data_IF_420169099180
#
_entry.id   IF_420169099180
#
_cell.length_a   1.000
_cell.length_b   1.000
_cell.length_c   1.000
_cell.angle_alpha   90.00
_cell.angle_beta   90.00
_cell.angle_gamma   90.00
#
_symmetry.space_group_name_H-M   'P 1'
#
loop_
_entity.id
_entity.type
_entity.pdbx_description
1 polymer ?
#
# COMPACT_ATOMS: atom_id res chain seq x y z
N UNK A 1 25.52 11.42 -3.39
CA UNK A 1 24.69 9.90 -3.56
C UNK A 1 24.78 9.38 -4.89
N UNK A 2 23.53 9.69 -5.51
CA UNK A 2 23.46 9.00 -7.30
C UNK A 2 24.53 10.04 -8.06
N UNK A 3 24.48 11.46 -7.66
CA UNK A 3 25.65 12.54 -8.27
C UNK A 3 27.16 11.76 -8.30
N UNK A 4 27.10 11.29 -7.58
CA UNK A 4 29.00 10.64 -7.32
C UNK A 4 29.11 9.40 -8.73
N UNK A 5 27.91 8.37 -8.85
CA UNK A 5 27.98 7.21 -9.84
C UNK A 5 27.48 8.40 -11.00
N UNK A 6 26.84 8.95 -11.14
CA UNK A 6 27.33 9.53 -12.22
C UNK A 6 28.57 10.00 -12.90
N UNK A 7 29.53 10.98 -12.16
CA UNK A 7 30.76 11.38 -12.22
C UNK A 7 31.39 10.14 -12.43
N UNK A 8 31.37 8.86 -11.71
CA UNK A 8 32.07 7.85 -11.34
C UNK A 8 31.64 6.87 -13.19
N UNK A 9 30.95 6.89 -13.38
CA UNK A 9 30.25 6.09 -14.52
C UNK A 9 29.93 7.10 -15.67
N UNK A 10 30.32 8.06 -16.40
CA UNK A 10 29.51 9.17 -17.33
C UNK A 10 29.05 8.24 -18.49
N UNK A 11 29.59 7.01 -18.86
CA UNK A 11 29.21 6.32 -20.39
C UNK A 11 27.48 5.78 -19.85
N UNK A 12 27.60 4.94 -18.75
CA UNK A 12 26.45 4.16 -18.12
C UNK A 12 25.14 5.18 -18.09
N UNK A 13 25.42 6.94 -17.27
CA UNK A 13 24.23 6.99 -17.45
C UNK A 13 24.18 8.46 -18.45
N UNK A 14 25.16 8.28 -19.35
CA UNK A 14 25.19 9.63 -21.09
C UNK A 14 23.69 9.31 -21.51
N UNK A 15 23.09 7.78 -21.46
CA UNK A 15 21.63 7.62 -21.90
C UNK A 15 20.91 8.33 -21.10
N UNK A 16 20.76 8.63 -20.22
CA UNK A 16 19.80 9.02 -19.19
C UNK A 16 20.23 10.76 -18.19
N UNK A 17 20.07 11.34 -18.95
CA UNK A 17 20.92 12.93 -18.33
C UNK A 17 19.66 13.43 -17.37
N UNK A 18 18.42 13.14 -17.56
CA UNK A 18 17.41 13.69 -16.60
C UNK A 18 16.91 12.48 -15.09
N UNK A 19 18.04 11.77 -14.95
CA UNK A 19 17.91 10.73 -14.04
C UNK A 19 18.20 11.92 -13.03
N UNK A 20 18.12 12.19 -12.13
CA UNK A 20 18.39 13.38 -11.07
C UNK A 20 17.02 14.16 -10.85
N UNK A 21 16.26 14.52 -12.27
CA UNK A 21 15.31 15.47 -11.94
C UNK A 21 14.31 14.77 -11.96
N UNK A 22 13.87 13.33 -12.56
CA UNK A 22 12.82 12.83 -12.51
C UNK A 22 12.49 11.39 -11.08
N UNK A 23 13.78 11.59 -10.59
CA UNK A 23 13.68 10.61 -9.47
C UNK A 23 13.45 11.17 -8.47
N UNK A 24 12.24 10.93 -7.15
CA UNK A 24 12.68 11.28 -5.85
C UNK A 24 13.68 11.22 -5.26
N UNK A 25 13.62 11.75 -3.96
CA UNK A 25 14.67 11.42 -2.80
C UNK A 25 14.95 10.15 -2.72
N UNK A 26 13.64 9.53 -2.13
CA UNK A 26 13.78 8.21 -1.49
C UNK A 26 13.91 7.32 -2.89
N UNK A 27 13.65 7.63 -4.07
CA UNK A 27 13.97 6.62 -5.55
C UNK A 27 15.94 6.79 -5.35
N UNK A 28 16.06 8.59 -5.51
CA UNK A 28 17.65 8.27 -5.48
C UNK A 28 18.42 7.62 -4.75
N UNK A 29 18.14 7.95 -3.35
CA UNK A 29 18.78 7.02 -2.16
C UNK A 29 18.59 5.16 -2.56
N UNK A 30 17.79 4.75 -2.77
CA UNK A 30 17.64 3.73 -2.90
C UNK A 30 18.33 3.37 -4.39
N UNK A 31 18.17 3.53 -5.56
CA UNK A 31 19.08 3.78 -6.86
C UNK A 31 20.18 3.65 -6.31
N UNK A 32 21.57 4.84 -5.62
CA UNK A 32 22.43 4.81 -5.32
C UNK A 32 22.60 3.78 -4.55
N UNK A 33 21.96 3.01 -3.60
CA UNK A 33 22.54 1.81 -2.59
C UNK A 33 22.23 0.55 -3.58
N UNK A 34 21.65 0.20 -4.17
CA UNK A 34 21.65 -0.80 -5.11
C UNK A 34 23.51 -0.55 -6.36
N UNK A 35 23.30 0.85 -6.62
CA UNK A 35 24.76 0.55 -8.03
C UNK A 35 26.41 0.50 -6.91
N UNK A 36 25.82 1.11 -5.47
CA UNK A 36 26.74 0.39 -4.86
C UNK A 36 27.22 -1.14 -4.00
N UNK A 37 26.35 -1.93 -4.47
CA UNK A 37 26.19 -3.49 -4.72
C UNK A 37 26.40 -3.58 -5.85
N UNK A 38 26.10 -3.47 -7.29
CA UNK A 38 26.62 -3.45 -8.31
C UNK A 38 28.21 -3.54 -8.27
N UNK A 39 28.60 -2.17 -8.10
CA UNK A 39 30.03 -2.07 -8.12
C UNK A 39 30.97 -2.97 -7.24
N UNK A 40 30.29 -3.28 -6.15
CA UNK A 40 30.95 -4.47 -5.54
C UNK A 40 30.97 -5.78 -5.93
N UNK A 41 30.03 -6.08 -6.86
CA UNK A 41 30.15 -7.31 -7.61
C UNK A 41 30.89 -7.20 -8.95
N UNK A 42 31.33 -6.18 -8.99
CA UNK A 42 32.31 -6.43 -10.19
C UNK A 42 32.06 -6.09 -11.72
N UNK A 43 30.59 -6.81 -11.80
CA UNK A 43 30.15 -6.10 -13.39
C UNK A 43 29.87 -4.64 -13.39
N UNK A 44 29.79 -4.57 -14.68
CA UNK A 44 29.54 -3.40 -15.51
C UNK A 44 28.14 -2.56 -14.98
N UNK A 45 28.02 -1.10 -14.99
CA UNK A 45 26.59 -0.92 -14.17
C UNK A 45 25.53 -0.51 -15.33
N UNK A 46 24.58 -1.82 -14.92
CA UNK A 46 23.05 -1.69 -15.81
C UNK A 46 23.67 -2.61 -17.54
N UNK A 47 24.05 -3.53 -17.32
CA UNK A 47 23.84 -4.62 -18.50
C UNK A 47 22.40 -5.59 -17.84
N UNK A 48 22.22 -6.14 -19.18
CA UNK A 48 21.28 -7.26 -18.77
C UNK A 48 21.49 -8.26 -17.56
N UNK A 49 22.75 -8.47 -17.89
CA UNK A 49 22.78 -9.63 -16.94
C UNK A 49 22.67 -9.41 -15.23
N UNK A 50 22.90 -8.07 -15.42
CA UNK A 50 22.82 -6.88 -13.83
C UNK A 50 21.82 -6.94 -13.13
N UNK A 51 20.91 -6.11 -14.41
CA UNK A 51 19.40 -6.36 -14.48
C UNK A 51 18.77 -7.66 -13.88
N UNK A 52 19.28 -8.96 -14.35
CA UNK A 52 18.94 -10.31 -14.50
C UNK A 52 19.11 -10.94 -12.76
N UNK A 53 20.43 -10.09 -12.57
CA UNK A 53 20.63 -10.47 -11.09
C UNK A 53 20.25 -9.80 -10.33
N UNK A 54 19.45 -8.62 -10.06
CA UNK A 54 19.10 -7.98 -8.95
C UNK A 54 17.32 -8.62 -9.34
N UNK A 55 16.55 -8.75 -10.12
CA UNK A 55 15.73 -9.19 -10.33
C UNK A 55 15.35 -10.68 -9.91
N UNK A 56 16.52 -11.34 -9.71
CA UNK A 56 16.85 -12.95 -9.08
C UNK A 56 16.75 -12.98 -7.85
N UNK A 57 16.92 -12.11 -7.48
CA UNK A 57 17.67 -11.71 -5.91
C UNK A 57 16.76 -10.91 -4.76
N UNK A 58 15.71 -10.15 -5.85
CA UNK A 58 14.30 -9.47 -5.37
C UNK A 58 13.52 -10.60 -4.03
N UNK A 59 13.62 -10.14 -3.61
CA UNK A 59 12.86 -11.18 -1.84
C UNK A 59 11.01 -10.29 -1.75
N UNK A 60 10.76 -9.30 -2.05
CA UNK A 60 9.71 -8.72 -1.49
C UNK A 60 8.74 -8.37 -3.33
N UNK A 61 7.33 -8.46 -3.69
CA UNK A 61 6.84 -7.83 -4.48
C UNK A 61 7.13 -6.40 -4.63
N UNK A 62 7.23 -5.67 -3.69
CA UNK A 62 7.08 -3.76 -3.41
C UNK A 62 8.37 -3.54 -4.25
N UNK A 63 9.47 -4.54 -3.80
CA UNK A 63 11.07 -3.84 -4.32
C UNK A 63 10.99 -4.29 -5.59
N UNK A 64 10.20 -5.34 -6.22
CA UNK A 64 10.27 -5.28 -7.25
C UNK A 64 9.37 -4.54 -8.24
N UNK A 65 8.25 -4.05 -7.69
CA UNK A 65 7.89 -3.13 -8.29
C UNK A 65 8.14 -1.81 -8.59
N UNK A 66 8.79 -1.10 -7.46
CA UNK A 66 9.70 -0.14 -6.97
C UNK A 66 10.85 -0.24 -8.48
N UNK A 67 11.51 -0.91 -8.45
CA UNK A 67 12.75 -1.26 -9.77
C UNK A 67 12.24 -1.61 -10.80
N UNK A 68 11.23 -2.09 -11.21
CA UNK A 68 10.07 -1.75 -12.73
C UNK A 68 9.95 -0.96 -12.71
N UNK A 69 8.79 0.06 -11.99
CA UNK A 69 9.02 1.63 -12.06
C UNK A 69 9.71 2.11 -12.67
N UNK A 70 11.23 2.14 -11.64
CA UNK A 70 12.48 2.77 -11.78
C UNK A 70 13.15 2.47 -13.09
N UNK A 71 12.83 1.35 -13.54
CA UNK A 71 13.66 0.77 -14.92
C UNK A 71 12.60 1.24 -16.33
N UNK A 72 11.11 1.34 -15.79
CA UNK A 72 10.20 2.31 -17.29
C UNK A 72 10.79 3.44 -17.28
N UNK A 73 10.74 4.29 -16.29
CA UNK A 73 10.90 6.11 -16.05
C UNK A 73 12.06 5.96 -16.89
N UNK A 74 12.79 5.33 -16.49
CA UNK A 74 14.35 5.74 -17.38
C UNK A 74 14.69 5.08 -18.58
N UNK A 75 13.52 4.38 -19.32
CA UNK A 75 13.33 3.65 -20.77
C UNK A 75 14.25 2.52 -20.68
N UNK A 76 14.88 1.67 -19.79
CA UNK A 76 15.82 0.94 -19.87
C UNK A 76 15.56 -0.72 -19.59
N UNK A 77 14.14 -0.71 -19.86
CA UNK A 77 13.72 -1.87 -19.78
C UNK A 77 13.80 -2.08 -21.23
N UNK A 78 14.12 -3.82 -21.47
CA UNK A 78 14.28 -4.26 -22.52
C UNK A 78 13.29 -5.57 -22.81
N UNK A 79 13.02 -5.77 -24.17
CA UNK A 79 12.50 -6.98 -24.05
C UNK A 79 12.43 -8.50 -23.71
N UNK A 80 14.32 -8.51 -23.45
CA UNK A 80 14.62 -9.58 -22.59
C UNK A 80 14.37 -9.35 -20.97
N UNK A 81 14.46 -7.99 -20.68
CA UNK A 81 14.04 -7.72 -19.27
C UNK A 81 12.88 -8.12 -18.71
N UNK A 82 11.58 -7.75 -19.48
CA UNK A 82 10.51 -8.35 -19.28
C UNK A 82 10.08 -9.17 -19.41
N UNK A 83 10.62 -10.48 -20.56
CA UNK A 83 10.37 -11.84 -20.63
C UNK A 83 10.90 -12.68 -19.53
N UNK A 84 12.43 -12.20 -19.03
CA UNK A 84 12.69 -12.76 -17.82
C UNK A 84 11.90 -12.38 -16.53
N UNK A 85 11.45 -11.26 -16.12
CA UNK A 85 9.81 -10.77 -15.04
C UNK A 85 9.16 -12.11 -15.03
N UNK A 86 8.30 -11.87 -16.33
CA UNK A 86 7.33 -13.06 -16.57
C UNK A 86 7.35 -14.24 -16.17
N UNK A 87 8.86 -15.24 -16.22
CA UNK A 87 9.43 -16.09 -16.34
C UNK A 87 9.77 -16.36 -14.61
N UNK A 88 10.68 -15.59 -15.04
CA UNK A 88 11.16 -16.15 -13.08
C UNK A 88 10.31 -15.35 -11.69
N UNK A 89 9.73 -13.93 -11.89
CA UNK A 89 9.46 -13.53 -10.68
C UNK A 89 7.66 -13.73 -10.50
N UNK A 90 7.15 -14.69 -11.44
CA UNK A 90 5.75 -15.61 -10.88
C UNK A 90 4.49 -14.14 -10.67
N UNK A 91 4.44 -13.11 -11.53
CA UNK A 91 2.94 -12.45 -10.93
C UNK A 91 1.83 -12.73 -11.55
N UNK A 92 1.52 -14.14 -11.43
CA UNK A 92 0.35 -15.06 -11.93
C UNK A 92 -0.83 -14.21 -12.38
N UNK A 93 -1.19 -13.11 -11.24
CA UNK A 93 -1.91 -12.40 -11.47
C UNK A 93 -2.08 -11.54 -12.18
N UNK A 94 -0.76 -11.13 -12.43
CA UNK A 94 -0.93 -9.67 -13.36
C UNK A 94 -0.57 -10.58 -14.66
N UNK A 95 0.07 -12.00 -14.98
CA UNK A 95 0.29 -12.75 -16.30
C UNK A 95 -1.31 -13.37 -16.76
N UNK A 96 -2.16 -13.61 -15.46
CA UNK A 96 -3.41 -13.87 -15.79
C UNK A 96 -3.89 -12.76 -16.36
N UNK A 97 -4.07 -11.79 -15.76
CA UNK A 97 -4.50 -10.59 -15.98
C UNK A 97 -4.25 -10.03 -17.55
N UNK A 98 -3.28 -10.38 -18.32
CA UNK A 98 -2.46 -9.84 -19.30
C UNK A 98 -3.12 -10.80 -19.86
N UNK A 99 -3.01 -12.20 -20.10
CA UNK A 99 -3.69 -12.81 -20.86
C UNK A 99 -4.77 -12.73 -21.12
N UNK A 100 -6.11 -12.96 -20.25
CA UNK A 100 -7.34 -12.35 -20.53
C UNK A 100 -7.34 -11.42 -20.93
N UNK A 101 -6.97 -10.08 -21.03
CA UNK A 101 -7.18 -9.43 -21.77
C UNK A 101 -6.48 -9.16 -23.34
N UNK A 102 -5.59 -10.14 -23.60
CA UNK A 102 -5.53 -10.25 -25.11
C UNK A 102 -6.07 -10.99 -25.69
N UNK A 103 -6.79 -11.86 -25.12
CA UNK A 103 -7.60 -12.77 -25.92
C UNK A 103 -9.01 -11.93 -25.98
N UNK A 104 -8.99 -10.85 -25.46
CA UNK A 104 -10.28 -10.04 -26.01
C UNK A 104 -10.15 -8.63 -26.92
N UNK A 105 -8.41 -8.03 -27.05
CA UNK A 105 -8.50 -6.78 -27.44
C UNK A 105 -6.74 -6.57 -27.51
N UNK A 106 -6.52 -6.27 -28.61
CA UNK A 106 -4.82 -5.33 -28.74
C UNK A 106 -4.48 -4.78 -27.53
N UNK A 107 -3.50 -5.76 -26.81
CA UNK A 107 -2.89 -4.56 -25.54
C UNK A 107 -1.76 -3.71 -25.94
N UNK A 108 -1.88 -2.38 -25.67
CA UNK A 108 -0.98 -1.22 -25.87
C UNK A 108 -0.02 -1.65 -24.65
N UNK A 109 1.44 -0.80 -24.92
CA UNK A 109 2.16 -0.69 -24.07
C UNK A 109 1.33 0.34 -22.71
N UNK A 110 0.89 1.20 -23.08
CA UNK A 110 0.47 1.96 -21.86
C UNK A 110 -0.49 0.84 -20.90
N UNK A 111 -1.30 0.14 -21.61
CA UNK A 111 -2.16 -0.97 -20.90
C UNK A 111 -1.32 -1.39 -19.68
N UNK A 112 -0.42 -1.97 -20.52
CA UNK A 112 0.98 -3.19 -19.38
C UNK A 112 1.26 -2.22 -18.49
N UNK A 113 1.60 -0.75 -18.56
CA UNK A 113 2.75 -0.20 -17.92
C UNK A 113 1.45 0.02 -16.48
N UNK A 114 0.09 0.72 -17.09
CA UNK A 114 -0.94 0.97 -15.83
C UNK A 114 -1.35 -0.60 -15.08
N UNK A 115 -0.62 -1.66 -15.30
CA UNK A 115 -1.46 -2.61 -14.78
C UNK A 115 -0.08 -2.73 -13.81
N UNK A 116 1.18 -2.75 -14.51
CA UNK A 116 2.34 -2.54 -13.50
C UNK A 116 2.57 -2.15 -12.42
N UNK A 117 2.02 -0.74 -12.65
CA UNK A 117 2.26 0.37 -11.84
C UNK A 117 0.67 -0.27 -10.33
N UNK A 118 -0.10 -0.91 -10.47
CA UNK A 118 -1.32 -1.25 -9.45
C UNK A 118 -0.92 -2.40 -8.65
N UNK A 119 -1.61 -2.17 -7.43
CA UNK A 119 -1.32 -3.57 -6.62
C UNK A 119 -2.05 -4.64 -6.90
N UNK A 120 -3.29 -4.50 -7.67
CA UNK A 120 -4.47 -5.32 -7.55
C UNK A 120 -4.88 -5.08 -9.58
N UNK A 121 -3.96 -5.83 -10.28
CA UNK A 121 -4.38 -5.97 -11.05
C UNK A 121 -5.60 -6.38 -11.80
N UNK A 122 -5.74 -7.55 -10.95
CA UNK A 122 -7.11 -8.20 -11.37
C UNK A 122 -8.10 -7.69 -11.95
N UNK A 123 -8.15 -6.89 -10.22
CA UNK A 123 -9.75 -5.35 -10.03
C UNK A 123 -9.69 -4.95 -11.00
N UNK A 124 -9.06 -4.46 -11.80
CA UNK A 124 -9.33 -2.82 -12.90
C UNK A 124 -9.40 -4.38 -14.05
N UNK A 125 -8.30 -5.42 -14.61
CA UNK A 125 -9.27 -6.25 -15.69
C UNK A 125 -10.45 -6.63 -15.42
N UNK A 126 -10.73 -6.93 -14.55
CA UNK A 126 -12.29 -7.26 -14.27
C UNK A 126 -13.29 -5.96 -14.91
N UNK A 127 -12.84 -4.71 -14.49
CA UNK A 127 -13.51 -3.64 -14.75
C UNK A 127 -13.47 -3.63 -16.47
N UNK A 128 -12.49 -3.47 -16.88
CA UNK A 128 -11.59 -3.59 -18.11
C UNK A 128 -12.50 -4.01 -19.06
N UNK A 129 -12.40 -5.70 -19.15
CA UNK A 129 -13.28 -6.54 -19.56
C UNK A 129 -15.15 -6.65 -19.21
N UNK A 130 -15.75 -6.17 -18.23
CA UNK A 130 -16.97 -5.76 -18.60
C UNK A 130 -17.30 -4.69 -19.65
N UNK A 131 -16.42 -3.65 -19.51
CA UNK A 131 -16.30 -2.61 -20.29
C UNK A 131 -16.52 -2.62 -21.67
N UNK A 132 -15.10 -3.30 -21.98
CA UNK A 132 -15.29 -4.15 -23.44
C UNK A 132 -16.40 -4.36 -23.71
N UNK A 133 -16.80 -5.57 -23.40
CA UNK A 133 -18.34 -6.01 -23.43
C UNK A 133 -19.29 -5.13 -23.60
N UNK A 134 -19.10 -4.44 -23.29
CA UNK A 134 -20.20 -3.22 -23.39
C UNK A 134 -19.65 -2.36 -24.68
N UNK A 135 -19.04 -2.30 -25.60
CA UNK A 135 -18.45 -1.56 -26.29
C UNK A 135 -17.60 -0.36 -25.92
N UNK A 136 -17.10 -0.04 -25.26
CA UNK A 136 -16.22 0.65 -24.77
C UNK A 136 -14.95 0.65 -24.94
N UNK A 137 -14.37 1.11 -25.56
CA UNK A 137 -12.70 1.20 -26.57
C UNK A 137 -11.85 1.59 -25.16
N UNK A 138 -10.99 0.52 -25.26
CA UNK A 138 -9.56 0.43 -23.98
C UNK A 138 -9.30 1.45 -23.64
N UNK A 139 -9.00 2.32 -24.75
CA UNK A 139 -8.12 3.65 -24.22
C UNK A 139 -8.96 4.75 -23.58
N UNK A 140 -10.49 4.87 -23.73
CA UNK A 140 -11.12 5.56 -22.69
C UNK A 140 -11.31 4.79 -21.23
N UNK A 141 -11.24 3.25 -21.50
CA UNK A 141 -11.45 2.92 -20.01
C UNK A 141 -10.02 3.16 -19.11
N UNK A 142 -8.86 2.95 -19.86
CA UNK A 142 -7.73 3.30 -19.00
C UNK A 142 -7.74 4.73 -18.71
N UNK A 143 -7.91 5.35 -20.03
CA UNK A 143 -7.61 7.29 -19.25
C UNK A 143 -9.01 7.63 -18.24
N UNK A 144 -10.12 6.46 -18.01
CA UNK A 144 -10.95 6.87 -17.09
C UNK A 144 -10.21 5.85 -15.78
N UNK A 145 -9.91 4.73 -15.35
CA UNK A 145 -9.54 3.56 -14.49
C UNK A 145 -8.16 4.78 -13.68
N UNK A 146 -7.27 5.46 -14.69
CA UNK A 146 -6.09 6.15 -14.21
C UNK A 146 -6.33 7.49 -13.60
N UNK A 147 -7.91 7.92 -14.13
CA UNK A 147 -7.78 9.63 -13.40
C UNK A 147 -9.42 9.78 -12.44
N UNK A 148 -10.08 8.65 -12.12
CA UNK A 148 -11.27 8.82 -11.93
C UNK A 148 -11.62 8.03 -10.45
N UNK A 149 -10.98 7.02 -10.63
CA UNK A 149 -11.19 5.63 -9.92
C UNK A 149 -9.99 5.27 -8.61
N UNK A 150 -10.48 5.04 -7.51
CA UNK A 150 -9.59 5.37 -6.54
C UNK A 150 -9.74 4.02 -6.37
N UNK A 151 -8.32 2.79 -6.86
CA UNK A 151 -8.00 1.91 -7.24
C UNK A 151 -8.38 0.38 -5.84
N UNK A 152 -8.37 0.86 -4.71
CA UNK A 152 -8.60 0.14 -3.84
C UNK A 152 -9.84 0.13 -3.09
N UNK A 153 -10.97 0.49 -3.55
CA UNK A 153 -11.98 -0.02 -3.88
C UNK A 153 -12.76 -0.86 -5.22
N UNK A 154 -12.15 -0.84 -6.21
CA UNK A 154 -12.80 -1.63 -7.30
C UNK A 154 -13.43 -2.65 -7.11
N UNK A 155 -12.94 -3.42 -6.43
CA UNK A 155 -13.36 -5.30 -6.05
C UNK A 155 -14.97 -5.07 -5.82
N UNK A 156 -15.09 -4.19 -4.59
CA UNK A 156 -16.09 -4.19 -3.82
C UNK A 156 -17.14 -3.28 -4.84
N UNK A 157 -16.91 -1.97 -5.81
CA UNK A 157 -17.39 -1.81 -6.64
C UNK A 157 -18.16 -2.74 -7.71
N UNK A 158 -17.00 -3.67 -8.14
CA UNK A 158 -17.18 -4.10 -8.99
C UNK A 158 -18.74 -5.16 -8.75
N UNK A 159 -18.69 -5.72 -7.46
CA UNK A 159 -19.51 -6.33 -6.79
C UNK A 159 -21.20 -5.90 -6.75
N UNK A 160 -21.06 -4.72 -6.15
CA UNK A 160 -22.19 -4.11 -6.18
C UNK A 160 -22.46 -3.54 -7.54
N UNK A 161 -22.13 -3.20 -8.29
CA UNK A 161 -22.47 -2.32 -9.90
C UNK A 161 -22.45 -3.64 -10.43
N UNK A 162 -21.98 -5.18 -10.34
CA UNK A 162 -22.84 -6.17 -10.92
C UNK A 162 -24.53 -6.51 -10.55
N UNK A 163 -24.51 -6.51 -9.48
CA UNK A 163 -25.95 -6.60 -8.83
C UNK A 163 -26.93 -5.38 -9.83
N UNK A 164 -26.49 -4.56 -9.66
CA UNK A 164 -27.36 -3.13 -9.84
C UNK A 164 -27.99 -3.53 -11.43
N UNK A 165 -28.60 -2.60 -11.74
CA UNK A 165 -29.25 -2.80 -13.27
C UNK A 165 -28.38 -1.51 -13.76
N UNK A 166 -27.39 -1.07 -13.40
CA UNK A 166 -26.42 -0.47 -14.18
C UNK A 166 -25.47 -1.09 -15.23
N UNK A 167 -25.03 -0.47 -16.43
CA UNK A 167 -24.14 -1.12 -17.21
C UNK A 167 -22.98 -0.44 -17.61
N UNK A 168 -21.84 -0.91 -17.66
CA UNK A 168 -20.79 -0.66 -17.86
C UNK A 168 -20.32 0.10 -19.20
N UNK A 169 -21.11 0.96 -18.94
CA UNK A 169 -21.16 2.32 -20.27
C UNK A 169 -20.48 3.44 -19.74
N UNK A 170 -20.16 4.88 -20.63
CA UNK A 170 -19.52 5.63 -19.93
C UNK A 170 -20.66 6.55 -18.97
N UNK A 171 -21.56 6.70 -19.46
CA UNK A 171 -22.75 7.47 -19.02
C UNK A 171 -22.57 6.84 -17.37
N UNK A 172 -22.28 5.34 -16.84
CA UNK A 172 -22.16 5.23 -15.93
C UNK A 172 -21.14 5.09 -14.84
N UNK A 173 -20.13 5.51 -15.75
CA UNK A 173 -18.59 5.55 -14.94
C UNK A 173 -18.73 6.39 -14.00
N UNK A 174 -19.28 7.95 -13.86
CA UNK A 174 -19.22 8.45 -12.62
C UNK A 174 -20.02 7.93 -11.35
N UNK A 175 -21.06 7.04 -11.61
CA UNK A 175 -21.34 5.87 -10.82
C UNK A 175 -20.67 5.22 -9.88
N UNK A 176 -19.82 4.17 -10.96
CA UNK A 176 -18.99 3.10 -10.36
C UNK A 176 -17.60 4.30 -9.81
N UNK A 177 -17.51 5.18 -9.83
CA UNK A 177 -16.15 6.28 -9.36
C UNK A 177 -16.92 6.27 -8.14
N UNK A 178 -17.92 6.85 -7.90
CA UNK A 178 -18.51 7.30 -6.50
C UNK A 178 -18.65 5.99 -5.64
N UNK A 179 -19.29 4.50 -6.20
CA UNK A 179 -18.99 3.88 -5.05
C UNK A 179 -17.62 3.21 -4.92
N UNK A 180 -16.85 3.09 -6.05
CA UNK A 180 -15.17 2.87 -5.49
C UNK A 180 -14.35 3.56 -4.81
N UNK A 181 -15.03 5.11 -4.62
CA UNK A 181 -14.41 5.90 -3.40
C UNK A 181 -14.70 5.51 -2.23
N UNK A 182 -16.50 5.20 -2.09
CA UNK A 182 -17.07 4.82 -0.53
C UNK A 182 -16.45 3.54 -0.41
N UNK A 183 -15.99 2.48 -1.38
CA UNK A 183 -15.66 1.44 -0.92
C UNK A 183 -14.16 1.44 -0.93
N UNK A 184 -13.25 2.16 -0.80
CA UNK A 184 -12.01 2.37 -0.74
C UNK A 184 -11.73 2.77 1.22
N UNK A 185 -12.56 2.92 1.49
CA UNK A 185 -12.49 3.13 3.04
C UNK A 185 -12.92 2.27 3.32
N UNK A 186 -12.18 1.50 4.72
CA UNK A 186 -12.01 0.49 5.02
C UNK A 186 -13.01 0.11 5.92
N UNK A 187 -13.82 0.75 6.45
CA UNK A 187 -14.97 0.43 7.32
C UNK A 187 -16.09 0.33 6.39
N UNK A 188 -16.14 0.94 5.07
CA UNK A 188 -17.03 0.45 4.37
C UNK A 188 -16.62 -1.04 3.81
N UNK A 189 -15.57 -1.34 3.46
CA UNK A 189 -14.69 -2.36 3.01
C UNK A 189 -15.43 -3.83 3.90
N UNK A 190 -15.17 -3.68 5.24
CA UNK A 190 -15.68 -4.56 5.97
C UNK A 190 -16.84 -4.73 6.20
N UNK A 191 -17.75 -3.79 6.26
CA UNK A 191 -19.04 -3.54 6.60
C UNK A 191 -20.05 -4.13 5.24
N UNK A 192 -19.61 -4.11 4.00
CA UNK A 192 -19.63 -4.65 2.96
C UNK A 192 -19.24 -6.05 2.83
N UNK A 193 -18.65 -6.57 3.01
CA UNK A 193 -17.88 -8.10 3.13
C UNK A 193 -18.57 -8.66 4.07
N UNK A 194 -19.09 -8.13 5.09
CA UNK A 194 -19.80 -8.76 6.90
C UNK A 194 -21.16 -8.90 6.38
N UNK A 195 -21.53 -8.79 5.06
CA UNK A 195 -22.85 -9.53 4.48
C UNK A 195 -23.09 -11.22 4.17
N UNK A 196 -21.48 -11.23 4.00
CA UNK A 196 -20.95 -13.03 3.64
C UNK A 196 -20.85 -13.51 4.51
N UNK A 197 -21.17 -12.93 6.06
CA UNK A 197 -20.72 -14.12 7.22
C UNK A 197 -21.35 -15.07 7.45
N UNK A 198 -20.45 -16.34 7.63
CA UNK A 198 -21.22 -17.48 7.23
C UNK A 198 -21.05 -18.30 9.09
N UNK A 199 -22.16 -18.89 9.95
CA UNK A 199 -21.82 -19.72 11.44
C UNK A 199 -21.95 -20.92 10.85
N UNK A 200 -21.68 -21.91 9.55
CA UNK A 200 -21.74 -22.90 9.70
C UNK A 200 -20.75 -23.20 8.41
N UNK A 201 -19.54 -24.17 8.61
CA UNK A 201 -18.94 -24.77 7.75
C UNK A 201 -19.77 -25.50 6.79
N UNK A 202 -20.79 -25.65 6.55
CA UNK A 202 -21.85 -26.32 5.73
C UNK A 202 -22.74 -25.31 4.91
N UNK A 203 -22.92 -23.58 5.51
CA UNK A 203 -24.04 -23.35 4.79
C UNK A 203 -23.26 -22.32 3.50
N UNK A 204 -24.18 -22.94 2.81
CA UNK A 204 -24.03 -22.04 1.68
C UNK A 204 -24.82 -20.51 1.79
N UNK A 205 -23.65 -19.39 1.36
CA UNK A 205 -23.91 -17.94 1.14
C UNK A 205 -24.40 -17.64 0.47
N UNK A 206 -25.62 -17.32 0.13
CA UNK A 206 -26.61 -16.38 -1.16
C UNK A 206 -26.43 -15.16 -0.92
N UNK A 207 -26.14 -14.43 -1.83
CA UNK A 207 -25.99 -12.93 -2.11
C UNK A 207 -27.48 -12.65 -1.25
N UNK A 208 -26.93 -11.77 0.05
CA UNK A 208 -28.52 -10.59 0.50
C UNK A 208 -29.11 -9.60 -0.17
N UNK A 209 -28.10 -8.67 -1.05
CA UNK A 209 -28.18 -7.89 -1.66
C UNK A 209 -29.18 -8.20 -2.94
N UNK A 210 -30.51 -7.83 -3.19
CA UNK A 210 -31.01 -7.65 -4.48
C UNK A 210 -30.76 -6.62 -5.58
N UNK A 211 -31.09 -6.88 -6.95
CA UNK A 211 -30.64 -5.59 -7.96
C UNK A 211 -31.20 -4.34 -7.40
N UNK A 212 -32.42 -4.47 -6.45
CA UNK A 212 -33.27 -3.44 -6.33
C UNK A 212 -32.06 -2.32 -5.16
N UNK A 213 -31.85 -3.28 -3.60
CA UNK A 213 -31.31 -2.97 -3.08
C UNK A 213 -29.98 -2.04 -3.40
N UNK A 214 -28.97 -2.69 -4.47
CA UNK A 214 -27.79 -1.95 -5.27
C UNK A 214 -28.22 -0.41 -6.11
N UNK A 215 -29.52 -0.91 -6.36
CA UNK A 215 -29.93 0.47 -7.06
C UNK A 215 -30.09 1.38 -6.48
N UNK A 216 -30.73 0.98 -4.76
CA UNK A 216 -30.84 2.29 -3.88
C UNK A 216 -29.75 2.73 -3.33
N UNK A 217 -29.30 2.11 -2.95
CA UNK A 217 -27.62 2.26 -2.24
C UNK A 217 -26.53 3.30 -3.35
N UNK A 218 -26.75 2.85 -4.72
CA UNK A 218 -25.72 3.62 -5.35
C UNK A 218 -26.83 5.11 -5.58
N UNK A 219 -27.89 5.40 -5.95
CA UNK A 219 -28.54 6.16 -5.90
C UNK A 219 -28.37 7.32 -4.75
N UNK A 220 -28.30 6.47 -3.74
CA UNK A 220 -28.48 7.39 -2.31
C UNK A 220 -26.85 8.02 -2.19
N UNK A 221 -25.85 7.12 -2.97
CA UNK A 221 -24.78 7.74 -3.13
C UNK A 221 -24.01 8.93 -3.68
N UNK A 222 -25.04 8.50 -4.92
CA UNK A 222 -24.98 9.51 -6.22
C UNK A 222 -25.37 10.63 -5.57
N UNK A 223 -26.16 10.95 -5.10
CA UNK A 223 -27.37 11.97 -4.55
C UNK A 223 -26.77 12.92 -3.70
N UNK A 224 -25.88 12.21 -2.98
CA UNK A 224 -25.38 12.83 -1.25
C UNK A 224 -23.74 13.28 -1.99
N UNK A 225 -23.24 14.56 -1.64
CA UNK A 225 -21.91 15.63 -2.27
C UNK A 225 -21.33 15.28 -0.93
N UNK A 226 -21.54 15.26 0.14
CA UNK A 226 -20.36 15.06 1.22
C UNK A 226 -19.81 13.32 1.44
N UNK A 227 -18.63 13.42 1.37
CA UNK A 227 -17.56 12.16 1.27
C UNK A 227 -18.14 11.86 2.91
N UNK A 228 -17.91 12.08 3.99
CA UNK A 228 -18.24 11.22 5.64
C UNK A 228 -19.71 11.06 5.43
N UNK A 229 -20.72 11.73 4.93
CA UNK A 229 -22.03 11.50 5.21
C UNK A 229 -22.28 10.15 3.34
N UNK A 230 -21.21 9.91 2.69
CA UNK A 230 -22.22 8.60 2.47
C UNK A 230 -21.24 7.69 2.82
N UNK A 231 -20.38 7.89 3.84
CA UNK A 231 -19.51 6.43 4.25
C UNK A 231 -20.95 5.97 5.47
N UNK A 232 -21.55 7.14 6.29
CA UNK A 232 -22.13 6.80 6.92
C UNK A 232 -23.54 6.21 6.51
N UNK A 233 -24.28 6.39 5.50
CA UNK A 233 -25.23 6.31 4.54
C UNK A 233 -24.61 4.82 4.39
N UNK A 234 -23.73 4.57 3.49
CA UNK A 234 -23.38 3.40 3.18
C UNK A 234 -23.38 2.56 4.39
N UNK A 235 -22.48 2.61 5.73
CA UNK A 235 -22.52 1.68 6.11
C UNK A 235 -23.72 1.17 7.18
N UNK A 236 -24.80 2.29 7.73
CA UNK A 236 -26.21 1.99 8.30
C UNK A 236 -27.36 1.09 7.27
N UNK A 237 -26.96 1.33 6.21
CA UNK A 237 -27.61 0.85 4.74
C UNK A 237 -27.33 -0.85 5.08
N UNK A 238 -25.83 -1.04 4.94
CA UNK A 238 -25.76 -2.40 5.11
C UNK A 238 -25.65 -3.32 6.51
N UNK A 239 -25.48 -2.28 7.36
CA UNK A 239 -25.71 -2.99 8.89
C UNK A 239 -26.96 -3.57 8.87
N UNK A 240 -28.15 -3.76 7.68
CA UNK A 240 -29.22 -4.33 7.63
C UNK A 240 -29.30 -5.82 7.48
N UNK A 241 -28.06 -5.87 6.48
CA UNK A 241 -28.03 -7.10 5.51
C UNK A 241 -26.73 -8.22 6.38
N UNK A 242 -26.36 -8.04 7.36
CA UNK A 242 -25.42 -8.24 8.18
C UNK A 242 -26.23 -9.49 8.61
N UNK A 243 -26.00 -11.11 8.56
CA UNK A 243 -26.51 -12.33 9.22
C UNK A 243 -26.44 -12.34 10.68
N UNK A 244 -27.57 -12.65 11.33
CA UNK A 244 -27.42 -12.53 12.64
C UNK A 244 -26.45 -13.65 13.21
N UNK A 245 -25.96 -13.99 14.59
CA UNK A 245 -25.24 -15.58 14.42
C UNK A 245 -26.37 -16.32 15.72
N UNK A 246 -26.04 -17.70 14.90
CA UNK A 246 -27.12 -18.43 15.57
C UNK A 246 -27.31 -18.92 16.78
N UNK A 247 -25.90 -18.87 17.34
CA UNK A 247 -25.42 -18.72 18.96
C UNK A 247 -24.73 -18.33 19.51
N UNK A 248 -24.82 -17.70 21.37
CA UNK A 248 -24.30 -17.36 21.68
C UNK A 248 -22.47 -17.59 21.54
N UNK A 249 -22.21 -18.40 21.12
CA UNK A 249 -20.53 -18.88 21.03
C UNK A 249 -20.31 -18.27 20.14
N UNK A 250 -20.64 -17.34 19.23
CA UNK A 250 -20.37 -15.88 18.44
C UNK A 250 -20.39 -14.86 18.73
N UNK A 251 -20.85 -14.36 19.68
CA UNK A 251 -20.76 -13.14 20.24
C UNK A 251 -19.13 -12.70 21.21
N UNK A 252 -18.75 -12.22 20.59
CA UNK A 252 -17.61 -11.67 21.15
C UNK A 252 -17.75 -9.92 22.10
N UNK A 253 -17.28 -10.39 23.04
CA UNK A 253 -16.80 -8.69 23.99
C UNK A 253 -15.70 -8.04 23.50
N UNK A 254 -16.12 -6.78 22.47
CA UNK A 254 -15.03 -6.67 21.58
C UNK A 254 -14.48 -5.11 22.76
N UNK A 255 -12.84 -5.37 22.75
CA UNK A 255 -12.44 -4.16 23.54
C UNK A 255 -12.25 -2.91 22.89
N UNK A 256 -13.08 -2.17 22.77
CA UNK A 256 -12.65 -0.99 21.82
C UNK A 256 -11.61 0.03 23.06
N UNK A 257 -11.32 -0.28 23.45
CA UNK A 257 -10.09 0.96 24.22
C UNK A 257 -8.61 0.45 23.60
N UNK A 258 -8.55 -1.23 23.27
CA UNK A 258 -7.87 -1.82 23.19
C UNK A 258 -7.15 -1.88 21.70
N UNK A 259 -8.47 -1.88 20.68
CA UNK A 259 -8.34 -1.21 19.36
C UNK A 259 -7.97 0.12 18.87
N UNK A 260 -8.34 1.15 20.09
CA UNK A 260 -8.01 2.43 19.51
C UNK A 260 -6.56 2.06 19.94
N UNK A 261 -5.95 1.90 21.22
CA UNK A 261 -4.35 1.64 22.11
C UNK A 261 -3.46 0.93 20.33
N UNK A 262 -4.26 0.57 20.29
CA UNK A 262 -3.33 -0.60 18.95
C UNK A 262 -3.19 0.26 17.85
N UNK A 263 -4.42 1.16 16.98
CA UNK A 263 -4.40 1.86 16.32
C UNK A 263 -3.52 3.18 16.26
N UNK A 264 -4.10 3.84 17.40
CA UNK A 264 -2.42 4.65 17.90
C UNK A 264 -1.36 4.75 18.18
N UNK A 265 -0.69 3.32 18.55
CA UNK A 265 0.32 2.67 18.40
C UNK A 265 0.99 2.67 16.96
N UNK A 266 0.02 2.32 15.98
CA UNK A 266 0.71 2.54 14.54
C UNK A 266 0.65 4.09 14.03
N UNK A 267 -0.24 4.81 14.19
CA UNK A 267 -0.40 5.83 14.12
C UNK A 267 1.20 6.90 14.51
N UNK A 268 1.28 6.21 15.98
CA UNK A 268 2.56 7.06 16.61
C UNK A 268 4.14 6.43 15.91
N UNK A 269 3.83 4.86 15.24
CA UNK A 269 4.79 4.32 14.76
C UNK A 269 5.30 5.50 13.61
N UNK A 270 4.40 5.51 12.49
CA UNK A 270 4.19 5.93 11.35
C UNK A 270 4.35 7.68 11.42
N UNK A 271 4.33 7.87 12.76
CA UNK A 271 5.06 9.83 12.89
C UNK A 271 6.19 10.10 13.26
N UNK A 272 6.66 8.64 14.47
CA UNK A 272 8.04 8.34 14.05
C UNK A 272 9.03 8.17 12.94
N UNK A 273 8.60 7.32 12.25
CA UNK A 273 9.27 7.07 11.46
C UNK A 273 9.51 8.48 10.31
N UNK A 274 8.66 9.17 10.28
CA UNK A 274 8.28 10.52 9.17
C UNK A 274 9.08 11.80 9.92
N UNK A 275 9.40 11.45 10.70
CA UNK A 275 10.42 12.97 11.99
C UNK A 275 11.38 12.94 11.21
N UNK A 276 12.05 14.03 10.27
CA UNK A 276 13.32 13.90 9.69
C UNK A 276 13.79 14.98 10.56
N UNK A 277 13.63 16.01 11.47
CA UNK A 277 14.20 16.64 12.04
C UNK A 277 13.84 16.58 13.60
N UNK A 278 14.78 17.30 14.78
CA UNK A 278 15.03 17.49 15.84
C UNK A 278 13.61 18.27 16.73
N UNK A 279 13.06 18.99 15.28
CA UNK A 279 11.70 19.66 15.71
C UNK A 279 10.61 18.93 15.94
N UNK A 280 10.71 18.38 14.57
CA UNK A 280 9.04 17.08 14.32
C UNK A 280 9.45 16.27 15.78
N UNK A 281 10.45 15.49 15.87
CA UNK A 281 10.84 14.59 16.84
C UNK A 281 10.42 15.37 18.31
N UNK A 282 10.43 16.20 18.80
CA UNK A 282 10.01 17.20 20.16
C UNK A 282 8.83 17.27 19.76
N UNK A 283 7.95 17.33 19.05
CA UNK A 283 6.26 17.58 19.11
C UNK A 283 5.64 16.08 18.85
N UNK A 284 6.25 15.51 17.98
CA UNK A 284 5.97 13.82 18.68
C UNK A 284 5.60 13.54 19.29
N UNK A 285 7.09 13.33 20.33
CA UNK A 285 7.28 12.86 21.64
C UNK A 285 6.34 13.65 22.88
N UNK A 286 5.78 15.04 22.37
CA UNK A 286 4.80 15.69 23.14
C UNK A 286 3.06 15.12 23.11
N UNK A 287 3.06 15.04 21.64
CA UNK A 287 1.76 14.29 20.85
C UNK A 287 1.74 13.09 21.77
N UNK A 288 2.94 12.54 21.79
CA UNK A 288 2.93 10.83 22.61
C UNK A 288 2.48 11.41 23.92
N UNK A 289 3.52 12.19 24.49
CA UNK A 289 3.06 12.54 26.22
C UNK A 289 1.39 13.09 26.69
N UNK A 290 1.07 13.52 25.27
CA UNK A 290 -0.29 14.22 25.73
C UNK A 290 -1.36 12.79 25.60
N UNK A 291 -1.28 12.25 24.28
CA UNK A 291 -2.40 11.33 24.50
C UNK A 291 -2.20 10.08 25.59
N UNK A 292 -0.53 9.94 26.49
CA UNK A 292 -0.93 8.94 27.67
C UNK A 292 -1.96 9.44 28.60
N UNK A 293 -1.16 11.27 28.69
CA UNK A 293 -2.01 11.99 30.22
C UNK A 293 -3.35 12.18 29.97
N UNK A 294 -3.73 12.55 28.77
CA UNK A 294 -5.10 13.23 28.31
C UNK A 294 -5.88 12.66 27.53
N UNK A 295 -5.56 11.77 26.61
CA UNK A 295 -6.00 11.51 25.51
C UNK A 295 -6.36 11.86 23.77
N UNK A 296 -6.60 11.68 23.53
CA UNK A 296 -6.58 12.20 21.81
C UNK A 296 -7.46 13.46 21.45
N UNK A 297 -7.28 14.05 20.34
CA UNK A 297 -8.21 15.08 19.75
C UNK A 297 -8.37 14.53 18.08
N UNK A 298 -10.08 15.71 17.86
CA UNK A 298 -10.14 15.58 16.62
C UNK A 298 -9.46 15.10 15.11
N UNK A 299 -8.17 15.80 15.44
CA UNK A 299 -7.63 15.09 14.05
C UNK A 299 -6.93 14.09 14.21
N UNK A 300 -6.81 13.43 15.32
CA UNK A 300 -5.87 11.90 15.76
C UNK A 300 -7.06 11.36 15.34
N UNK A 301 -8.42 11.07 16.14
CA UNK A 301 -9.62 10.92 15.77
C UNK A 301 -9.35 10.49 13.89
N UNK A 302 -9.58 11.50 13.50
CA UNK A 302 -9.89 11.59 11.85
C UNK A 302 -8.97 10.52 11.46
N UNK A 303 -7.84 10.71 11.67
CA UNK A 303 -6.85 9.74 11.31
C UNK A 303 -7.01 8.72 11.80
N UNK A 304 -7.69 7.71 12.42
CA UNK A 304 -7.82 6.49 13.27
C UNK A 304 -9.26 5.98 13.01
N UNK A 305 -9.97 6.93 13.13
CA UNK A 305 -11.40 6.32 13.21
C UNK A 305 -11.86 4.95 12.34
N UNK A 306 -11.43 4.88 10.93
CA UNK A 306 -11.98 3.80 10.08
C UNK A 306 -11.22 2.90 10.44
N UNK A 307 -10.22 3.15 10.94
CA UNK A 307 -9.22 1.89 11.22
C UNK A 307 -9.60 0.88 12.34
N UNK A 308 -9.70 1.56 13.37
CA UNK A 308 -10.65 1.10 14.32
C UNK A 308 -11.72 0.71 14.41
N UNK A 309 -12.97 1.43 13.65
CA UNK A 309 -14.51 1.08 13.65
C UNK A 309 -13.86 -0.30 12.55
N UNK A 310 -13.02 -0.20 11.47
CA UNK A 310 -13.26 -1.97 10.44
C UNK A 310 -12.84 -3.04 11.63
N UNK A 311 -11.94 -2.15 12.54
CA UNK A 311 -11.16 -3.70 13.57
C UNK A 311 -12.15 -4.36 14.66
N UNK A 312 -13.10 -3.10 15.01
CA UNK A 312 -14.60 -3.28 15.83
C UNK A 312 -15.19 -4.35 15.04
N UNK A 313 -15.28 -4.11 13.81
CA UNK A 313 -16.55 -4.23 12.98
C UNK A 313 -16.07 -5.78 12.30
N UNK A 314 -14.79 -6.15 12.73
CA UNK A 314 -14.17 -7.60 11.76
C UNK A 314 -14.22 -8.25 12.58
N UNK A 315 -14.41 -8.10 14.41
CA UNK A 315 -14.23 -8.90 15.38
C UNK A 315 -16.08 -9.21 16.21
N UNK A 316 -16.83 -8.33 15.63
CA UNK A 316 -17.95 -8.18 16.10
C UNK A 316 -19.48 -8.50 15.22
N UNK A 317 -19.12 -10.17 15.68
CA UNK A 317 -20.20 -10.90 14.57
C UNK A 317 -21.32 -10.61 14.58
N UNK A 318 -21.67 -9.93 16.27
CA UNK A 318 -23.16 -9.08 16.50
C UNK A 318 -23.86 -8.18 16.28
N UNK A 319 -23.02 -6.94 15.98
CA UNK A 319 -23.01 -5.99 16.35
C UNK A 319 -24.59 -5.05 15.21
N UNK A 320 -25.44 -4.83 16.29
CA UNK A 320 -26.35 -3.76 15.60
C UNK A 320 -25.82 -2.27 15.96
N UNK A 321 -24.53 -1.26 16.30
CA UNK A 321 -24.05 -0.39 16.30
C UNK A 321 -24.38 0.63 14.59
N UNK A 322 -24.94 1.98 15.15
CA UNK A 322 -25.19 2.63 13.71
C UNK A 322 -23.46 2.90 13.80
N UNK A 323 -23.42 4.30 12.72
CA UNK A 323 -22.35 4.80 12.40
C UNK A 323 -21.82 5.97 13.45
N UNK A 324 -23.01 6.44 13.76
CA UNK A 324 -23.08 7.90 15.09
C UNK A 324 -22.47 6.48 16.36
N UNK A 325 -22.97 5.64 16.74
CA UNK A 325 -22.65 4.57 17.86
C UNK A 325 -21.09 4.46 17.63
N UNK A 326 -20.58 4.18 16.86
CA UNK A 326 -19.51 3.18 16.71
C UNK A 326 -18.29 4.15 16.84
N UNK A 327 -18.91 5.51 15.82
CA UNK A 327 -17.83 6.84 16.10
C UNK A 327 -17.63 7.28 17.71
N UNK A 328 -18.71 7.12 18.13
CA UNK A 328 -18.88 7.83 19.47
C UNK A 328 -18.34 6.87 20.47
N UNK A 329 -18.41 5.97 20.24
CA UNK A 329 -17.56 4.69 21.10
C UNK A 329 -16.13 5.37 21.34
N UNK A 330 -15.69 5.48 20.14
CA UNK A 330 -14.59 5.31 19.44
C UNK A 330 -13.64 6.95 19.89
N UNK A 331 -14.61 7.77 19.93
CA UNK A 331 -14.47 9.36 20.65
C UNK A 331 -14.80 9.45 22.44
N UNK A 332 -15.40 8.56 22.39
CA UNK A 332 -15.12 8.07 24.12
C UNK A 332 -13.96 7.79 24.99
N UNK A 333 -13.57 6.56 23.80
CA UNK A 333 -12.39 5.83 24.02
C UNK A 333 -10.99 6.55 24.05
N UNK A 334 -10.92 7.41 22.77
CA UNK A 334 -9.67 7.81 22.67
C UNK A 334 -9.62 8.91 23.72
N UNK A 335 -10.84 9.78 24.29
CA UNK A 335 -10.54 10.78 24.57
C UNK A 335 -9.96 10.25 26.06
N UNK A 336 -10.14 9.02 26.39
CA UNK A 336 -9.44 8.57 27.79
C UNK A 336 -7.98 8.85 27.88
N UNK A 337 -7.37 9.01 28.74
CA UNK A 337 -6.09 9.24 28.93
C UNK A 337 -5.35 7.63 28.68
N UNK A 338 -4.55 7.71 27.12
CA UNK A 338 -4.19 6.11 26.64
C UNK A 338 -3.10 5.64 27.93
N UNK A 339 -3.06 5.35 29.23
CA UNK A 339 -1.89 4.73 29.65
C UNK A 339 -0.89 3.57 29.60
N UNK A 340 -1.70 2.87 28.48
CA UNK A 340 -0.87 1.34 28.01
C UNK A 340 -0.31 1.66 26.79
N UNK A 341 -0.38 2.94 25.95
CA UNK A 341 0.00 3.26 25.02
C UNK A 341 1.81 2.94 24.91
N UNK A 342 3.07 2.85 23.99
CA UNK A 342 4.08 2.75 24.34
C UNK A 342 4.78 3.81 24.44
N UNK A 343 5.74 3.46 25.40
CA UNK A 343 6.66 4.91 25.12
C UNK A 343 7.60 5.76 24.41
N UNK A 344 7.86 4.78 23.59
CA UNK A 344 8.40 4.95 22.16
C UNK A 344 10.06 5.45 22.31
N UNK A 345 10.42 5.64 23.64
CA UNK A 345 11.22 6.17 23.91
C UNK A 345 12.64 5.51 23.48
N UNK A 346 12.89 4.21 23.25
CA UNK A 346 13.83 3.23 22.18
C UNK A 346 13.92 3.87 21.22
N UNK A 347 12.83 4.43 20.90
CA UNK A 347 12.70 4.61 18.63
C UNK A 347 13.47 5.97 18.42
N UNK A 348 13.20 6.46 19.57
CA UNK A 348 13.79 7.95 18.94
C UNK A 348 15.51 8.12 18.98
N UNK A 349 15.93 7.29 20.23
CA UNK A 349 16.96 6.84 19.98
C UNK A 349 17.85 6.27 19.45
N UNK A 350 17.10 5.33 18.58
CA UNK A 350 17.10 4.30 17.34
C UNK A 350 17.29 4.46 16.24
N UNK A 351 16.48 6.13 16.06
CA UNK A 351 16.14 5.94 14.28
C UNK A 351 17.66 6.96 13.76
N UNK A 352 18.78 7.57 14.55
CA UNK A 352 19.91 7.09 14.03
C UNK A 352 20.36 6.06 13.15
N UNK A 353 19.56 4.82 13.54
CA UNK A 353 20.24 3.80 12.07
C UNK A 353 19.44 2.85 11.91
N UNK A 354 18.47 3.18 10.75
CA UNK A 354 17.89 1.66 10.31
C UNK A 354 18.23 0.59 10.19
N UNK A 355 18.54 -0.67 10.51
CA UNK A 355 18.92 -1.76 9.40
C UNK A 355 17.71 -2.18 8.87
N UNK A 356 18.27 -1.99 7.59
CA UNK A 356 17.60 -2.75 6.52
C UNK A 356 18.36 -4.30 6.29
N UNK A 357 17.82 -4.74 5.60
CA UNK A 357 18.33 -6.45 5.42
C UNK A 357 19.68 -5.99 4.67
N UNK A 358 19.82 -4.76 3.82
CA UNK A 358 21.27 -4.52 3.74
C UNK A 358 22.39 -4.07 4.56
N UNK A 359 21.36 -3.54 5.99
CA UNK A 359 22.91 -3.24 6.86
C UNK A 359 23.02 -4.25 7.60
N UNK A 360 21.74 -5.37 7.60
CA UNK A 360 22.70 -6.89 7.92
C UNK A 360 23.64 -7.29 7.50
N UNK A 361 23.85 -7.66 5.74
CA UNK A 361 24.21 -7.66 4.83
C UNK A 361 25.79 -7.18 5.17
N UNK A 362 25.87 -5.80 4.79
CA UNK A 362 27.07 -5.07 5.77
C UNK A 362 27.60 -4.99 6.63
N UNK A 363 27.41 -5.62 7.68
CA UNK A 363 28.22 -6.02 8.73
C UNK A 363 28.45 -7.09 9.00
N UNK A 364 27.76 -7.72 8.32
CA UNK A 364 28.44 -9.58 8.49
C UNK A 364 29.58 -9.84 7.28
N UNK A 365 30.11 -8.96 6.41
CA UNK A 365 31.06 -8.68 5.79
C UNK A 365 32.06 -8.22 6.31
N UNK A 366 32.15 -6.43 6.49
CA UNK A 366 33.13 -5.48 7.40
C UNK A 366 33.51 -6.18 8.67
N UNK A 367 32.93 -7.34 9.26
CA UNK A 367 33.12 -8.23 10.26
C UNK A 367 34.31 -8.80 9.98
N UNK A 368 34.21 -9.03 8.77
CA UNK A 368 35.59 -10.45 8.39
C UNK A 368 37.01 -8.91 7.68
N UNK A 369 36.62 -7.68 7.27
CA UNK A 369 37.66 -7.06 6.89
C UNK A 369 38.20 -5.74 7.94
N UNK A 370 38.28 -6.11 9.03
CA UNK A 370 39.49 -5.43 9.70
C UNK A 370 40.42 -6.05 10.72
N UNK A 371 41.00 -7.13 10.04
CA UNK A 371 42.29 -7.04 11.07
C UNK A 371 43.62 -7.09 10.43
N UNK A 372 43.89 -7.75 9.19
CA UNK A 372 45.20 -7.65 8.34
C UNK A 372 45.64 -6.46 7.68
N UNK A 373 45.00 -5.12 8.03
CA UNK A 373 45.20 -4.24 6.66
C UNK A 373 45.84 -2.89 7.61
N UNK A 374 45.22 -2.90 9.34
CA UNK A 374 46.28 -1.83 10.22
C UNK A 374 48.03 -2.22 10.50
N UNK A 375 48.64 -3.67 10.20
CA UNK A 375 49.72 -3.13 10.07
C UNK A 375 50.64 -3.33 9.41
N UNK A 376 50.28 -2.57 8.00
CA UNK A 376 51.26 -1.93 6.72
C UNK A 376 51.75 -0.97 6.62
N UNK A 377 50.51 0.03 6.84
CA UNK A 377 51.06 1.57 7.24
C UNK A 377 51.86 2.55 8.71
N UNK A 378 51.94 1.28 9.41
CA UNK A 378 52.70 1.73 10.69
C UNK A 378 54.49 1.27 10.50
N UNK A 379 54.79 0.58 9.77
CA UNK A 379 56.39 0.11 9.50
C UNK A 379 56.67 0.68 8.55
N UNK A 380 56.58 1.98 7.50
CA UNK A 380 57.26 2.54 6.88
C UNK A 380 56.81 4.09 7.03
N UNK A 381 56.62 4.38 8.46
CA UNK A 381 56.92 5.76 9.11
C UNK A 381 57.94 5.41 9.88
N UNK A 382 58.45 4.46 10.60
CA UNK A 382 59.42 4.43 11.63
C UNK A 382 60.93 3.86 11.14
N UNK A 383 61.07 3.93 9.62
CA UNK A 383 62.69 3.48 9.37
C UNK A 383 63.31 4.84 8.80
N UNK A 384 62.35 6.17 9.09
CA UNK A 384 63.56 7.35 8.74
C UNK A 384 63.70 8.21 10.42
N UNK A 385 64.34 7.42 11.24
CA UNK A 385 64.98 8.22 12.49
C UNK A 385 65.85 7.27 12.92
N UNK A 386 67.30 6.50 12.49
CA UNK A 386 68.19 6.63 13.20
C UNK A 386 69.31 5.92 12.04
N UNK A 387 70.40 6.60 11.76
CA UNK A 387 71.69 6.67 13.20
C UNK A 387 71.99 8.37 11.81
#
# INVERSE_FOLDING_TARGET
MLKDWQIKFPYSFAQFPNLFTELDFEQQETLSQLLHVIEQAGGGLLDGDTVFHILNHSSDLSELTYLIILMSDLKCMDKSMLNHLFTHHYLPDLQESIDVLSNHTIITSDVVKFLFSIRNPQDCVGFMMRALQKGVELSAILNYLSQNVTLEGINGALTLFDLSSYSYKPEHFPKFSAIAKVLANPLCQTIFESRWRSFSDYAVIAEPLNSTDADEIINRLISTVDEETKIHIFFDFLTSFRPFPPSQKYIVDVNIGDKVTTALTNYCKSRIAASVSDENSLAVREMITTLRKKGGNKIIFDAIKYEVASEIESEDLCSTRKYEDLMDEIWSALNQPQIHLETFEDKFYKNREYPSFFAEALKHQTGTVSLDMMDIEQKDKMERFSI
#
